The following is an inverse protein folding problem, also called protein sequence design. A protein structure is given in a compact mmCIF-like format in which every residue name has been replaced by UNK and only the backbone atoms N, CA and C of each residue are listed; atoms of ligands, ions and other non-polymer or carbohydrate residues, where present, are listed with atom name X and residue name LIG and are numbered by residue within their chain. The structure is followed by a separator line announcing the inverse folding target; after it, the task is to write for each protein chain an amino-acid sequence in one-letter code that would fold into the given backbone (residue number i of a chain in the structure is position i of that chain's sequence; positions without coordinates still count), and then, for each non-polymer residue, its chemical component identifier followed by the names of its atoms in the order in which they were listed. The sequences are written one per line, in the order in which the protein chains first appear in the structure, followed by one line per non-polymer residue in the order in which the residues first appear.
data_IF_563904747914
#
_entry.id   IF_563904747914
#
_cell.length_a   1.000
_cell.length_b   1.000
_cell.length_c   1.000
_cell.angle_alpha   90.00
_cell.angle_beta   90.00
_cell.angle_gamma   90.00
#
_symmetry.space_group_name_H-M   'P 1'
#
loop_
_entity.id
_entity.type
_entity.pdbx_description
1 polymer ?
#
# COMPACT_ATOMS: atom_id res chain seq x y z
N UNK A 1 6.99 13.18 -2.02
CA UNK A 1 6.08 12.98 -1.01
C UNK A 1 5.48 11.60 -1.21
N UNK A 2 5.47 10.20 -0.58
CA UNK A 2 4.99 9.62 -0.86
C UNK A 2 3.77 8.87 0.15
N UNK A 3 3.08 8.51 -0.54
CA UNK A 3 1.65 7.65 -0.42
C UNK A 3 1.13 6.87 -0.52
N UNK A 4 0.99 5.92 0.24
CA UNK A 4 -0.27 4.63 0.51
C UNK A 4 -1.20 4.61 0.46
N UNK A 5 -2.30 3.74 -0.40
CA UNK A 5 -3.28 3.87 0.53
C UNK A 5 -4.10 2.47 0.20
N UNK A 6 -5.36 1.79 0.42
CA UNK A 6 -6.30 0.78 -0.23
C UNK A 6 -7.77 1.07 -0.68
N UNK A 7 -7.62 1.01 -2.01
CA UNK A 7 -9.20 1.53 -2.38
C UNK A 7 -9.97 0.67 -3.12
N UNK A 8 -10.42 0.24 -2.20
CA UNK A 8 -12.19 -0.42 -1.95
C UNK A 8 -12.76 -0.42 -3.58
N UNK A 9 -12.87 0.83 -4.11
CA UNK A 9 -13.72 0.47 -5.20
C UNK A 9 -13.02 -0.14 -6.46
N UNK A 10 -11.83 -0.49 -6.04
CA UNK A 10 -10.70 -1.49 -7.32
C UNK A 10 -10.28 -2.93 -6.71
N UNK A 11 -11.36 -3.94 -6.59
CA UNK A 11 -11.26 -5.10 -5.92
C UNK A 11 -10.06 -5.39 -6.57
N UNK A 12 -9.88 -5.57 -8.58
CA UNK A 12 -8.56 -6.27 -8.44
C UNK A 12 -7.35 -5.77 -8.75
N UNK A 13 -7.16 -4.18 -8.15
CA UNK A 13 -6.23 -3.61 -8.12
C UNK A 13 -6.19 -2.55 -6.79
N UNK A 14 -6.44 -3.18 -5.50
CA UNK A 14 -6.64 -2.31 -4.41
C UNK A 14 -5.39 -1.63 -3.83
N UNK A 15 -4.18 -1.99 -3.92
CA UNK A 15 -2.87 -1.27 -3.64
C UNK A 15 -2.79 0.24 -4.57
N UNK A 16 -3.12 1.19 -3.57
CA UNK A 16 -2.64 2.49 -4.13
C UNK A 16 -1.21 3.14 -3.96
N UNK A 17 -0.05 3.07 -4.88
CA UNK A 17 0.82 3.70 -4.43
C UNK A 17 1.43 5.11 -5.38
N UNK A 18 1.45 6.31 -4.66
CA UNK A 18 1.50 7.42 -5.15
C UNK A 18 2.59 8.14 -4.67
N UNK A 19 3.38 9.04 -6.00
CA UNK A 19 4.62 9.54 -5.42
C UNK A 19 4.16 10.95 -6.31
N UNK A 20 4.10 11.52 -5.11
CA UNK A 20 4.62 13.40 -5.45
C UNK A 20 5.70 13.51 -5.39
N UNK A 21 6.17 13.68 -6.75
CA UNK A 21 7.77 14.30 -7.82
C UNK A 21 7.42 15.92 -7.33
N UNK A 22 8.66 16.77 -6.80
CA UNK A 22 8.35 17.83 -6.66
C UNK A 22 7.75 18.84 -7.44
N UNK A 23 7.00 20.20 -6.92
CA UNK A 23 6.28 20.93 -8.17
C UNK A 23 7.00 22.26 -8.82
N UNK A 24 8.17 21.00 -9.96
CA UNK A 24 7.95 22.03 -11.01
C UNK A 24 7.33 21.93 -12.16
N UNK A 25 7.08 22.66 -13.11
CA UNK A 25 5.87 23.13 -13.65
C UNK A 25 5.47 21.65 -14.89
N UNK A 26 6.72 20.65 -14.88
CA UNK A 26 6.48 19.47 -15.76
C UNK A 26 6.26 18.21 -14.58
N UNK A 27 6.54 18.48 -13.78
CA UNK A 27 6.77 17.00 -12.52
C UNK A 27 5.06 16.64 -12.50
N UNK A 28 4.71 15.63 -13.37
CA UNK A 28 3.40 14.79 -12.59
C UNK A 28 4.10 13.91 -11.75
N UNK A 29 3.38 14.07 -10.76
CA UNK A 29 2.78 12.99 -9.64
C UNK A 29 2.25 11.46 -10.46
N UNK A 30 2.40 10.58 -9.93
CA UNK A 30 1.67 9.19 -10.59
C UNK A 30 1.13 8.34 -9.51
N UNK A 31 0.13 7.74 -9.81
CA UNK A 31 -0.42 6.98 -8.61
C UNK A 31 -0.45 5.57 -9.63
N UNK A 32 -0.64 4.08 -9.16
CA UNK A 32 -0.27 3.13 -9.93
C UNK A 32 -1.30 2.14 -8.88
N UNK A 33 -1.95 1.42 -9.17
CA UNK A 33 -3.03 0.05 -8.96
C UNK A 33 -2.00 -0.96 -9.23
N UNK A 34 -1.97 -1.55 -7.72
CA UNK A 34 -1.31 -3.18 -8.01
C UNK A 34 -2.88 -4.01 -7.53
N UNK A 35 -2.30 -5.30 -8.15
CA UNK A 35 -2.95 -6.50 -7.14
C UNK A 35 -1.93 -7.02 -6.41
N UNK A 36 -2.33 -7.40 -5.56
CA UNK A 36 -1.07 -8.62 -4.35
C UNK A 36 0.07 -9.51 -5.50
N UNK A 37 -0.12 -10.29 -6.23
CA UNK A 37 0.40 -10.90 -7.29
C UNK A 37 1.30 -10.17 -8.66
N UNK A 38 0.83 -8.53 -8.82
CA UNK A 38 1.44 -7.81 -9.56
C UNK A 38 2.68 -7.12 -8.88
N UNK A 39 2.82 -6.94 -7.37
CA UNK A 39 3.74 -6.32 -5.97
C UNK A 39 4.89 -6.72 -6.65
N UNK A 40 5.25 -7.79 -6.63
CA UNK A 40 6.60 -8.26 -7.12
C UNK A 40 6.97 -8.32 -9.11
N UNK A 41 6.14 -8.38 -9.64
CA UNK A 41 6.36 -7.69 -10.85
C UNK A 41 6.44 -6.64 -11.03
N UNK A 42 6.34 -5.45 -10.41
CA UNK A 42 6.40 -4.02 -10.79
C UNK A 42 7.51 -3.13 -10.05
N UNK A 43 8.25 -2.36 -11.22
CA UNK A 43 9.76 -2.17 -10.95
C UNK A 43 10.00 -1.01 -10.14
N UNK A 44 9.08 -0.39 -9.04
CA UNK A 44 8.73 0.44 -8.34
C UNK A 44 9.49 0.37 -6.84
N UNK A 45 9.41 -0.97 -6.51
CA UNK A 45 10.06 -1.77 -5.05
C UNK A 45 9.08 -1.05 -4.42
N UNK A 46 7.90 -1.74 -4.38
CA UNK A 46 6.95 -1.52 -3.60
C UNK A 46 7.53 -1.20 -1.30
N UNK A 47 8.20 -2.51 -1.49
CA UNK A 47 8.23 -2.39 -0.30
C UNK A 47 9.32 -1.25 0.27
N UNK A 48 10.18 -0.52 -0.18
CA UNK A 48 10.01 0.70 -0.26
C UNK A 48 9.27 1.56 -0.07
N UNK A 49 8.44 1.48 -0.83
CA UNK A 49 7.29 2.88 -1.51
C UNK A 49 6.55 2.83 0.05
N UNK A 50 6.46 1.79 0.41
CA UNK A 50 5.31 1.59 1.96
C UNK A 50 6.14 2.08 2.91
N UNK A 51 7.26 1.67 2.99
CA UNK A 51 8.00 1.98 3.96
C UNK A 51 8.35 3.51 4.22
N UNK A 52 8.60 4.15 2.81
CA UNK A 52 8.69 5.75 2.62
C UNK A 52 6.96 6.44 3.06
N UNK A 53 6.07 5.69 2.93
CA UNK A 53 4.64 6.36 3.34
C UNK A 53 4.63 5.89 4.71
N UNK A 54 5.25 5.09 5.73
CA UNK A 54 5.23 4.95 7.12
C UNK A 54 4.08 3.81 7.15
N UNK A 55 4.05 2.80 5.98
CA UNK A 55 3.50 1.84 5.83
C UNK A 55 4.54 0.35 6.10
N UNK A 56 5.28 0.46 6.60
CA UNK A 56 6.24 -0.25 6.69
C UNK A 56 5.93 -1.51 6.83
N UNK A 57 5.01 -2.01 7.64
CA UNK A 57 4.61 -3.17 8.35
C UNK A 57 3.72 -3.74 7.14
N UNK A 58 3.44 -3.03 6.47
CA UNK A 58 2.27 -3.56 5.33
C UNK A 58 3.36 -4.50 4.37
N UNK A 59 4.56 -4.24 4.29
CA UNK A 59 5.44 -5.18 3.32
C UNK A 59 5.72 -6.72 4.26
N UNK A 60 5.66 -6.31 5.70
CA UNK A 60 5.61 -7.75 6.62
C UNK A 60 4.23 -8.30 6.47
N UNK A 61 3.48 -8.15 6.33
CA UNK A 61 2.20 -8.37 6.07
C UNK A 61 1.93 -9.04 5.16
N UNK A 62 2.38 -8.91 3.57
CA UNK A 62 1.95 -9.25 2.37
C UNK A 62 3.47 -10.28 2.60
N UNK A 63 4.69 -10.03 2.88
CA UNK A 63 5.24 -11.18 2.37
C UNK A 63 5.38 -12.36 3.99
N UNK A 64 4.71 -12.62 4.98
CA UNK A 64 4.67 -13.35 6.17
C UNK A 64 3.12 -13.80 5.83
N UNK A 65 2.79 -13.89 4.78
CA UNK A 65 1.91 -15.04 4.56
C UNK A 65 1.57 -14.88 2.66
N UNK A 66 2.63 -15.52 1.99
CA UNK A 66 2.74 -16.08 0.31
C UNK A 66 1.57 -16.66 0.38
N UNK A 67 0.85 -16.53 -0.76
CA UNK A 67 -0.33 -17.14 -1.22
C UNK A 67 -1.64 -17.07 -0.50
N UNK A 68 -1.73 -16.11 0.14
CA UNK A 68 -3.25 -15.36 0.81
C UNK A 68 -4.15 -14.86 -0.44
N UNK A 69 -5.16 -15.10 -0.87
CA UNK A 69 -6.26 -14.44 -1.52
C UNK A 69 -5.63 -12.96 -1.69
N UNK A 70 -6.53 -12.30 -2.53
CA UNK A 70 -5.92 -10.76 -2.55
C UNK A 70 -7.04 -10.48 -1.44
N UNK A 71 -8.37 -10.76 -1.34
CA UNK A 71 -9.73 -10.03 -1.03
C UNK A 71 -9.19 -10.33 0.87
N UNK A 72 -8.60 -11.13 1.39
CA UNK A 72 -7.99 -11.81 2.88
C UNK A 72 -6.92 -11.17 2.90
N UNK A 73 -5.89 -10.62 2.65
CA UNK A 73 -5.00 -9.83 2.31
C UNK A 73 -5.13 -8.40 2.60
N UNK A 74 -6.00 -7.72 2.10
CA UNK A 74 -6.30 -6.41 2.34
C UNK A 74 -7.35 -6.27 3.40
N UNK A 75 -8.35 -7.14 3.63
CA UNK A 75 -9.14 -7.38 4.72
C UNK A 75 -7.92 -7.63 6.07
N UNK A 76 -6.70 -8.14 6.26
CA UNK A 76 -5.48 -8.27 7.54
C UNK A 76 -5.33 -7.17 7.40
N UNK A 77 -4.79 -5.98 6.39
CA UNK A 77 -4.17 -5.21 6.41
C UNK A 77 -5.45 -4.03 7.29
N UNK A 78 -6.48 -3.53 6.88
CA UNK A 78 -7.43 -2.66 7.15
C UNK A 78 -7.72 -3.33 8.61
N UNK A 79 -7.90 -4.45 9.17
CA UNK A 79 -8.24 -4.32 10.55
C UNK A 79 -6.73 -4.02 11.43
N UNK A 80 -5.79 -4.51 11.14
CA UNK A 80 -4.59 -4.31 11.77
C UNK A 80 -4.20 -2.86 11.61
N UNK A 81 -4.42 -1.70 10.77
CA UNK A 81 -4.58 -0.12 10.85
C UNK A 81 -5.49 0.15 11.62
N UNK A 82 -6.54 -0.19 11.44
CA UNK A 82 -7.77 0.11 12.87
C UNK A 82 -7.44 -0.49 13.91
N UNK A 83 -6.70 -1.43 14.07
CA UNK A 83 -5.93 -1.35 15.53
C UNK A 83 -5.01 -0.41 16.01
N UNK A 84 -4.01 -0.02 15.16
CA UNK A 84 -3.31 0.97 15.19
C UNK A 84 -3.88 2.10 15.54
N UNK A 85 -4.62 2.94 14.45
CA UNK A 85 -5.12 3.71 14.48
C UNK A 85 -6.28 4.26 15.67
N UNK A 86 -6.67 3.10 16.70
CA UNK A 86 -7.28 2.98 17.48
C UNK A 86 -6.66 4.05 18.69
N UNK A 87 -6.62 5.14 19.52
CA UNK A 87 -5.76 5.55 20.51
C UNK A 87 -6.22 4.51 21.67
N UNK A 88 -4.68 4.59 21.85
CA UNK A 88 -4.58 3.99 23.23
C UNK A 88 -5.33 4.67 24.30
N UNK A 89 -6.77 4.19 24.71
CA UNK A 89 -7.81 4.78 25.50
C UNK A 89 -6.69 5.08 26.87
N UNK A 90 -6.27 6.12 26.98
CA UNK A 90 -5.87 6.81 28.73
C UNK A 90 -5.98 8.25 29.26
#
# INVERSE_FOLDING_TARGET
MYLFHIDLSRPDTPFCFEQSIGGGHCEQGGAVWLAVSALEAWPGEWRQHVQKSGCGWVAEAVDGHPGLDQATLVAMILERHAEIAKPAGR
#
